data_IF_069493960598
#
_entry.id   IF_069493960598
#
_cell.length_a   1.000
_cell.length_b   1.000
_cell.length_c   1.000
_cell.angle_alpha   90.00
_cell.angle_beta   90.00
_cell.angle_gamma   90.00
#
_symmetry.space_group_name_H-M   'P 1'
#
loop_
_entity.id
_entity.type
_entity.pdbx_description
1 polymer ?
#
# COMPACT_ATOMS: atom_id res chain seq x y z
N UNK A 1 -16.03 -30.04 0.71
CA UNK A 1 -16.11 -28.32 0.50
C UNK A 1 -15.21 -28.26 0.18
N UNK A 2 -14.62 -27.22 -0.85
CA UNK A 2 -13.29 -27.43 -1.28
C UNK A 2 -12.88 -26.49 -0.88
N UNK A 3 -11.75 -26.00 -0.73
CA UNK A 3 -10.33 -24.90 -0.23
C UNK A 3 -10.50 -23.35 -1.29
N UNK A 4 -12.21 -23.07 -1.11
CA UNK A 4 -12.56 -21.93 -2.63
C UNK A 4 -12.65 -20.57 -1.44
N UNK A 5 -12.90 -20.38 -0.70
CA UNK A 5 -13.09 -19.24 0.25
C UNK A 5 -11.94 -18.37 1.14
N UNK A 6 -10.49 -19.02 0.66
CA UNK A 6 -9.77 -17.94 1.18
C UNK A 6 -9.21 -16.39 0.19
N UNK A 7 -10.16 -15.71 0.62
CA UNK A 7 -9.74 -14.64 -0.58
C UNK A 7 -7.74 -13.82 -0.24
N UNK A 8 -8.01 -12.70 -0.95
CA UNK A 8 -6.83 -12.35 -0.89
C UNK A 8 -5.92 -12.14 0.69
N UNK A 9 -5.48 -12.90 1.21
CA UNK A 9 -5.21 -12.77 2.92
C UNK A 9 -4.15 -11.52 2.89
N UNK A 10 -3.52 -10.75 3.81
CA UNK A 10 -2.61 -10.13 3.65
C UNK A 10 -1.35 -11.22 4.54
N UNK A 11 -0.86 -11.34 3.75
CA UNK A 11 0.46 -12.21 4.87
C UNK A 11 1.48 -11.68 5.80
N UNK A 12 0.61 -10.57 6.44
CA UNK A 12 1.50 -9.89 7.42
C UNK A 12 0.50 -10.28 8.71
N UNK A 13 -0.71 -10.01 8.55
CA UNK A 13 -2.01 -9.94 9.51
C UNK A 13 -2.75 -11.15 9.50
N UNK A 14 -2.57 -11.63 8.07
CA UNK A 14 -3.96 -13.08 7.67
C UNK A 14 -5.19 -12.44 7.75
N UNK A 15 -5.58 -11.22 7.77
CA UNK A 15 -7.23 -10.86 7.46
C UNK A 15 -7.00 -10.48 6.12
N UNK A 16 -8.46 -10.46 5.58
CA UNK A 16 -8.97 -10.44 3.89
C UNK A 16 -8.14 -9.05 3.77
N UNK A 17 -7.36 -9.12 2.45
CA UNK A 17 -7.77 -7.40 1.89
C UNK A 17 -9.23 -7.40 0.88
N UNK A 18 -10.06 -6.19 1.31
CA UNK A 18 -11.14 -5.98 0.96
C UNK A 18 -11.54 -5.56 -0.31
N UNK A 19 -10.41 -4.77 -0.29
CA UNK A 19 -11.02 -3.47 -1.40
C UNK A 19 -9.26 -3.47 -2.18
N UNK A 20 -9.23 -2.77 -3.08
CA UNK A 20 -8.21 -2.39 -3.60
C UNK A 20 -6.95 -1.07 -3.02
N UNK A 21 -8.05 -0.64 -2.43
CA UNK A 21 -7.20 0.69 -1.45
C UNK A 21 -6.44 0.50 -0.53
N UNK A 22 -6.80 -0.92 0.13
CA UNK A 22 -6.37 -1.62 1.22
C UNK A 22 -5.15 -2.41 0.30
N UNK A 23 -5.17 -2.84 -0.42
CA UNK A 23 -3.91 -3.19 -1.19
C UNK A 23 -2.61 -2.86 -1.50
N UNK A 24 -1.67 -2.67 -0.81
CA UNK A 24 -0.29 -2.72 -1.09
C UNK A 24 0.30 -3.00 -2.38
N UNK A 25 -0.33 -4.27 -2.59
CA UNK A 25 0.30 -4.73 -4.06
C UNK A 25 0.09 -3.44 -5.13
N UNK A 26 -1.60 -3.42 -5.03
CA UNK A 26 -2.12 -2.84 -6.09
C UNK A 26 -1.48 -1.27 -5.92
N UNK A 27 -1.31 -0.68 -5.05
CA UNK A 27 -0.49 0.60 -4.34
C UNK A 27 0.72 0.87 -5.60
N UNK A 28 1.57 -0.28 -5.31
CA UNK A 28 2.96 -0.34 -5.53
C UNK A 28 2.88 -0.54 -6.96
N UNK A 29 2.21 -1.20 -7.64
CA UNK A 29 1.56 -1.56 -9.19
C UNK A 29 1.56 -0.01 -9.55
N UNK A 30 0.51 0.82 -8.94
CA UNK A 30 -0.18 1.71 -9.56
C UNK A 30 1.28 3.09 -9.22
N UNK A 31 2.22 3.37 -8.96
CA UNK A 31 2.85 3.77 -8.55
C UNK A 31 4.46 3.15 -9.61
N UNK A 32 3.93 1.89 -10.16
CA UNK A 32 5.65 1.66 -11.15
C UNK A 32 6.26 0.85 -10.85
N UNK A 33 6.31 0.45 -8.87
CA UNK A 33 7.30 -0.39 -8.57
C UNK A 33 7.31 -1.49 -8.36
N UNK A 34 6.27 -2.73 -9.35
CA UNK A 34 6.27 -3.65 -9.41
C UNK A 34 5.56 -3.86 -11.16
N UNK A 35 6.18 -5.36 -11.70
CA UNK A 35 5.96 -5.44 -13.06
C UNK A 35 4.67 -6.05 -12.73
N UNK A 36 3.39 -5.52 -13.69
CA UNK A 36 2.17 -5.60 -13.71
C UNK A 36 1.79 -7.46 -14.22
N UNK A 37 3.13 -7.85 -14.98
CA UNK A 37 3.22 -9.29 -15.12
C UNK A 37 3.23 -10.76 -14.02
N UNK A 38 4.20 -9.50 -12.73
CA UNK A 38 4.02 -10.18 -11.32
C UNK A 38 3.17 -10.13 -10.58
N UNK A 39 2.06 -9.61 -10.98
CA UNK A 39 0.75 -9.23 -9.73
C UNK A 39 0.18 -10.69 -8.91
N UNK A 40 0.39 -11.66 -10.27
CA UNK A 40 -0.07 -13.17 -9.98
C UNK A 40 0.63 -14.41 -8.85
N UNK A 41 1.50 -13.76 -9.00
CA UNK A 41 2.86 -14.34 -8.14
C UNK A 41 3.02 -14.01 -6.55
N UNK A 42 2.57 -12.71 -6.64
CA UNK A 42 2.59 -12.19 -5.13
C UNK A 42 1.39 -12.08 -4.39
N UNK A 43 2.09 -11.87 -3.10
CA UNK A 43 1.22 -12.07 -1.90
C UNK A 43 0.53 -10.97 -1.92
N UNK A 44 -0.58 -10.70 -0.65
CA UNK A 44 -1.37 -9.77 -0.87
C UNK A 44 -0.91 -9.17 0.95
N UNK A 45 -1.13 -7.70 0.66
CA UNK A 45 -0.82 -7.41 2.08
C UNK A 45 -1.22 -6.05 2.30
N UNK A 46 -1.91 -5.79 3.33
CA UNK A 46 -2.51 -4.30 3.31
C UNK A 46 -1.39 -3.16 3.74
N UNK A 47 -2.26 -2.04 2.87
CA UNK A 47 -1.31 -0.56 3.18
C UNK A 47 -0.88 -0.06 4.54
N UNK A 48 -1.23 -0.60 5.72
CA UNK A 48 -1.73 -0.41 6.72
C UNK A 48 -0.42 -1.17 7.06
N UNK A 49 -0.38 -2.62 7.10
CA UNK A 49 0.97 -3.64 7.07
C UNK A 49 1.77 -3.66 6.52
N UNK A 50 2.70 -2.75 5.63
CA UNK A 50 3.12 -2.19 5.29
C UNK A 50 3.85 -0.80 5.55
N UNK A 51 3.74 -0.55 7.12
CA UNK A 51 4.33 1.05 7.42
C UNK A 51 5.31 1.73 6.63
N UNK A 52 6.32 0.69 6.41
CA UNK A 52 7.75 1.45 5.32
C UNK A 52 7.43 1.81 3.96
N UNK A 53 6.08 1.52 3.30
CA UNK A 53 5.32 2.53 2.82
C UNK A 53 4.27 2.89 2.84
N UNK A 54 3.32 2.70 3.67
CA UNK A 54 2.46 3.39 4.07
C UNK A 54 2.71 4.63 4.61
N UNK A 55 3.76 5.01 5.82
CA UNK A 55 4.53 5.98 6.13
C UNK A 55 4.43 7.41 5.47
N UNK A 56 4.39 7.03 3.95
CA UNK A 56 4.41 8.38 3.21
C UNK A 56 2.92 9.08 2.38
N UNK A 57 2.12 7.91 3.16
CA UNK A 57 0.87 8.45 2.37
C UNK A 57 0.37 9.97 3.07
N UNK A 58 0.29 11.07 2.79
CA UNK A 58 -0.63 12.11 2.86
C UNK A 58 -1.65 12.42 2.75
N UNK A 59 -2.38 11.74 2.88
CA UNK A 59 -4.32 11.84 2.63
C UNK A 59 -5.16 11.59 3.60
N UNK A 60 -5.89 12.79 3.93
CA UNK A 60 -7.00 13.68 4.88
C UNK A 60 -7.63 11.77 5.65
N UNK A 61 -7.81 10.97 4.56
CA UNK A 61 -8.67 9.86 5.09
C UNK A 61 -7.63 8.79 4.90
N UNK A 62 -6.37 8.77 5.40
CA UNK A 62 -5.36 8.08 6.00
C UNK A 62 -4.76 7.72 7.15
N UNK A 63 -4.82 7.42 8.04
CA UNK A 63 -4.15 7.81 8.88
C UNK A 63 -2.57 7.89 9.14
N UNK A 64 -2.01 9.08 9.65
CA UNK A 64 -0.40 8.80 9.95
C UNK A 64 0.14 7.92 10.70
N UNK A 65 1.34 6.91 10.14
CA UNK A 65 2.04 5.78 10.40
C UNK A 65 3.12 6.30 10.75
N UNK A 66 3.67 6.02 12.27
CA UNK A 66 5.20 6.47 12.65
C UNK A 66 6.28 4.66 12.47
N UNK A 67 7.10 4.20 12.19
CA UNK A 67 8.00 3.40 11.80
C UNK A 67 9.07 3.81 12.58
N UNK A 68 9.14 2.21 13.66
CA UNK A 68 10.55 2.80 14.66
C UNK A 68 12.07 2.53 13.48
N UNK A 69 12.66 3.16 14.59
CA UNK A 69 14.52 2.61 14.26
C UNK A 69 14.86 3.93 12.91
N UNK A 70 15.60 3.77 12.05
CA UNK A 70 16.29 4.31 11.14
C UNK A 70 15.69 4.87 9.44
N UNK A 71 14.27 3.69 9.76
CA UNK A 71 13.46 3.89 8.61
C UNK A 71 12.23 4.81 8.74
N UNK A 72 12.14 5.70 9.39
CA UNK A 72 11.22 6.29 10.28
C UNK A 72 11.42 7.58 9.35
N UNK A 73 10.13 7.86 8.55
CA UNK A 73 10.41 9.42 7.41
C UNK A 73 11.15 10.45 8.10
N UNK A 74 10.42 10.36 9.35
CA UNK A 74 11.43 11.61 10.16
C UNK A 74 12.51 11.63 10.20
N UNK A 75 13.86 11.04 9.84
CA UNK A 75 15.01 10.80 10.20
C UNK A 75 15.60 10.33 8.66
N UNK A 76 14.51 10.17 7.90
CA UNK A 76 15.30 9.72 6.54
C UNK A 76 15.58 12.08 5.62
N UNK A 77 16.54 11.68 4.82
CA UNK A 77 16.55 12.86 4.27
C UNK A 77 15.46 13.70 3.25
N UNK A 78 14.89 14.71 3.53
CA UNK A 78 13.59 15.55 3.49
C UNK A 78 13.68 15.95 1.97
N UNK A 79 14.32 15.75 0.81
CA UNK A 79 14.22 15.86 -0.34
C UNK A 79 13.60 14.04 -0.82
N UNK A 80 14.11 13.32 -0.33
CA UNK A 80 13.29 11.70 -0.57
C UNK A 80 12.22 11.36 0.17
N UNK A 81 11.93 12.29 1.41
CA UNK A 81 10.74 11.83 1.83
C UNK A 81 9.31 12.80 1.08
N UNK A 82 10.07 14.19 0.61
CA UNK A 82 9.26 15.20 -0.32
C UNK A 82 8.66 14.05 -1.73
N UNK A 83 9.74 13.54 -2.23
CA UNK A 83 9.59 13.08 -3.43
C UNK A 83 8.50 11.62 -3.45
N UNK A 84 8.90 10.66 -1.88
CA UNK A 84 8.60 9.39 -1.64
C UNK A 84 7.18 9.97 -1.54
N UNK A 85 6.60 10.68 -0.70
CA UNK A 85 5.46 11.36 -0.13
C UNK A 85 4.30 11.69 -1.45
N UNK A 86 5.07 12.52 -2.48
CA UNK A 86 4.46 12.70 -3.71
C UNK A 86 3.93 11.32 -4.59
N UNK A 87 4.97 10.94 -4.69
CA UNK A 87 4.63 9.37 -5.42
C UNK A 87 3.51 8.64 -4.49
N UNK A 88 3.79 8.23 -3.38
CA UNK A 88 3.06 7.37 -2.68
C UNK A 88 1.50 8.12 -2.56
N UNK A 89 1.49 9.10 -2.02
CA UNK A 89 0.27 9.90 -1.85
C UNK A 89 -0.77 10.34 -3.23
N UNK A 90 -0.26 10.35 -4.96
CA UNK A 90 -0.72 10.32 -5.61
C UNK A 90 -1.16 8.81 -6.33
N UNK A 91 -0.39 7.63 -5.96
CA UNK A 91 -0.83 6.47 -6.31
C UNK A 91 -2.20 5.96 -5.19
N UNK A 92 -2.08 6.18 -4.01
CA UNK A 92 -3.18 6.20 -3.21
C UNK A 92 -4.57 7.20 -3.50
N UNK A 93 -4.41 8.27 -3.81
CA UNK A 93 -5.35 8.86 -4.15
C UNK A 93 -5.88 8.32 -5.73
N UNK A 94 -5.44 7.77 -6.53
CA UNK A 94 -5.68 7.53 -7.64
C UNK A 94 -6.34 6.19 -7.26
N UNK A 95 -5.96 4.89 -6.76
CA UNK A 95 -6.53 4.06 -6.21
C UNK A 95 -7.93 4.20 -5.62
N UNK A 96 -7.96 5.30 -4.83
CA UNK A 96 -9.45 5.56 -4.26
C UNK A 96 -10.46 6.20 -5.18
N UNK A 97 -10.03 6.97 -6.66
CA UNK A 97 -10.67 7.43 -7.80
C UNK A 97 -11.34 6.11 -7.93
N UNK A 98 -10.66 5.08 -8.32
CA UNK A 98 -10.75 4.00 -9.70
C UNK A 98 -11.83 3.31 -8.79
N UNK A 99 -11.67 3.30 -7.84
CA UNK A 99 -12.93 2.41 -6.54
C UNK A 99 -13.91 2.71 -6.48
N UNK A 100 -14.11 3.99 -6.62
CA UNK A 100 -15.57 4.93 -7.01
C UNK A 100 -16.50 5.09 -8.39
N UNK A 101 -15.24 4.38 -9.41
CA UNK A 101 -15.76 4.88 -10.80
C UNK A 101 -16.09 3.22 -10.75
N UNK A 102 -16.08 2.33 -9.83
CA UNK A 102 -17.04 0.97 -10.10
C UNK A 102 -18.64 0.62 -9.82
#
# INVERSE_FOLDING_TARGET
>A
MARCDEGYLCEVCGAAVESLAESALYLQYVIGWIDPETLHTRRECHVACLPSLAQFISAGDFPELFVDGEFDKRKLDPTFVQQRTNLVTRGYLRIQQLQLQR
#
